data_IF_381822283585
#
_entry.id   IF_381822283585
#
_cell.length_a   1.000
_cell.length_b   1.000
_cell.length_c   1.000
_cell.angle_alpha   90.00
_cell.angle_beta   90.00
_cell.angle_gamma   90.00
#
_symmetry.space_group_name_H-M   'P 1'
#
loop_
_entity.id
_entity.type
_entity.pdbx_description
1 polymer ?
#
# COMPACT_ATOMS: atom_id res chain seq x y z
N UNK A 1 26.95 9.49 -22.31
CA UNK A 1 25.60 9.03 -21.78
C UNK A 1 24.60 9.08 -22.06
N UNK A 2 24.09 8.65 -23.25
CA UNK A 2 23.45 9.06 -24.11
C UNK A 2 22.10 9.47 -23.75
N UNK A 3 21.33 10.06 -25.24
CA UNK A 3 20.28 10.33 -25.19
C UNK A 3 19.12 9.64 -24.85
N UNK A 4 18.51 9.78 -23.73
CA UNK A 4 17.30 9.60 -23.04
C UNK A 4 16.43 10.54 -23.88
N UNK A 5 15.57 10.29 -25.10
CA UNK A 5 14.81 11.56 -25.53
C UNK A 5 13.99 11.05 -24.55
N UNK A 6 13.27 12.29 -24.19
CA UNK A 6 12.44 13.08 -23.08
C UNK A 6 11.19 12.46 -23.35
N UNK A 7 10.85 11.93 -24.77
CA UNK A 7 9.45 11.45 -25.34
C UNK A 7 9.32 9.86 -24.63
N UNK A 8 9.88 9.58 -24.40
CA UNK A 8 9.71 7.48 -23.82
C UNK A 8 9.41 7.59 -22.39
N UNK A 9 8.72 8.86 -21.35
CA UNK A 9 8.66 8.73 -19.98
C UNK A 9 7.31 9.23 -19.78
N UNK A 10 6.58 8.44 -19.46
CA UNK A 10 5.14 9.07 -18.72
C UNK A 10 5.31 9.06 -17.02
N UNK A 11 4.99 9.77 -16.18
CA UNK A 11 4.97 9.94 -14.79
C UNK A 11 3.37 10.17 -14.83
N UNK A 12 3.03 9.40 -13.91
CA UNK A 12 1.81 8.35 -13.73
C UNK A 12 0.80 9.33 -12.64
N UNK A 13 1.05 10.52 -12.41
CA UNK A 13 0.17 11.15 -11.11
C UNK A 13 -1.30 11.28 -11.48
N UNK A 14 -1.94 11.02 -12.70
CA UNK A 14 -3.25 11.39 -12.93
C UNK A 14 -3.64 10.73 -14.14
N UNK A 15 -5.18 9.60 -13.85
CA UNK A 15 -5.43 9.02 -14.28
C UNK A 15 -6.98 10.03 -15.21
N UNK A 16 -6.40 11.18 -15.80
CA UNK A 16 -7.17 12.30 -15.61
C UNK A 16 -7.54 11.61 -17.20
N UNK A 17 -9.01 12.15 -17.77
CA UNK A 17 -9.29 11.91 -19.37
C UNK A 17 -8.49 13.13 -20.09
N UNK A 18 -7.70 14.41 -19.60
CA UNK A 18 -7.24 15.20 -20.34
C UNK A 18 -5.53 15.17 -20.66
N UNK A 19 -4.94 13.90 -19.78
CA UNK A 19 -3.61 13.60 -20.18
C UNK A 19 -3.58 12.15 -20.61
N UNK A 20 -4.62 11.56 -21.38
CA UNK A 20 -4.84 10.26 -21.98
C UNK A 20 -4.50 10.74 -23.46
N UNK A 21 -4.76 11.99 -24.41
CA UNK A 21 -5.19 12.31 -25.50
C UNK A 21 -3.84 12.31 -26.06
N UNK A 22 -2.30 12.17 -25.74
CA UNK A 22 -1.56 11.75 -26.60
C UNK A 22 -0.71 10.66 -26.65
N UNK A 23 -1.56 9.57 -27.23
CA UNK A 23 -1.47 8.10 -27.59
C UNK A 23 -0.67 8.46 -28.84
N UNK A 24 0.69 8.84 -28.75
CA UNK A 24 1.75 9.00 -29.58
C UNK A 24 3.28 8.60 -29.05
N UNK A 25 3.77 7.18 -29.84
CA UNK A 25 5.23 6.78 -29.85
C UNK A 25 5.02 5.64 -28.96
N UNK A 26 6.01 4.99 -29.56
CA UNK A 26 6.33 3.51 -28.19
C UNK A 26 7.09 4.02 -27.34
N UNK A 27 6.61 4.20 -26.11
CA UNK A 27 6.77 4.02 -24.86
C UNK A 27 7.32 2.82 -23.83
N UNK A 28 8.86 2.75 -23.76
CA UNK A 28 9.61 1.98 -23.35
C UNK A 28 9.45 1.97 -21.68
N UNK A 29 9.31 3.12 -21.30
CA UNK A 29 9.76 2.81 -19.84
C UNK A 29 8.61 3.93 -18.83
N UNK A 30 7.49 3.35 -17.90
CA UNK A 30 6.62 4.13 -17.16
C UNK A 30 7.04 4.12 -15.87
N UNK A 31 6.96 5.67 -15.05
CA UNK A 31 7.28 5.29 -14.24
C UNK A 31 5.84 5.85 -13.36
N UNK A 32 5.56 5.07 -12.23
CA UNK A 32 4.33 5.41 -11.23
C UNK A 32 4.78 5.53 -9.91
N UNK A 33 4.31 6.96 -10.10
CA UNK A 33 4.60 7.59 -8.81
C UNK A 33 3.76 7.78 -7.47
N UNK A 34 4.07 7.28 -6.54
CA UNK A 34 3.18 7.35 -5.06
C UNK A 34 3.71 8.41 -3.97
N UNK A 35 2.95 8.82 -3.07
CA UNK A 35 3.37 9.21 -2.02
C UNK A 35 3.77 8.79 -0.92
N UNK A 36 2.90 7.59 -0.30
CA UNK A 36 2.81 6.98 0.73
C UNK A 36 2.25 5.58 0.22
N UNK A 37 2.79 4.28 0.72
CA UNK A 37 2.44 3.12 0.25
C UNK A 37 2.37 2.27 1.66
N UNK A 38 1.25 2.22 1.98
CA UNK A 38 0.63 1.51 3.50
C UNK A 38 0.57 -0.31 3.98
N UNK A 39 -0.47 -0.34 2.70
CA UNK A 39 -0.19 -2.11 2.63
C UNK A 39 -0.02 -2.05 1.16
N UNK A 40 -0.18 -1.32 0.01
CA UNK A 40 0.20 -1.58 -1.20
C UNK A 40 -1.72 -2.44 -2.18
N UNK A 41 -2.87 -2.35 -0.73
CA UNK A 41 -3.87 -2.72 -1.40
C UNK A 41 -4.99 -1.82 -3.09
N UNK A 42 -4.19 -0.29 -2.51
CA UNK A 42 -4.86 0.67 -3.64
C UNK A 42 -4.02 0.37 -5.07
N UNK A 43 -2.46 0.19 -5.27
CA UNK A 43 -1.53 -0.61 -6.08
C UNK A 43 -2.28 -1.47 -6.34
N UNK A 44 -2.31 -2.86 -6.10
CA UNK A 44 -2.87 -4.39 -6.33
C UNK A 44 -3.03 -4.71 -5.10
N UNK A 45 -4.79 -5.35 -5.11
CA UNK A 45 -5.35 -6.79 -4.89
C UNK A 45 -6.20 -7.68 -5.37
N UNK A 46 -6.30 -8.71 -4.57
CA UNK A 46 -7.38 -9.96 -5.41
C UNK A 46 -8.91 -9.49 -4.57
N UNK A 47 -9.51 -9.50 -5.41
CA UNK A 47 -10.91 -9.39 -4.96
C UNK A 47 -11.16 -10.44 -4.46
N UNK A 48 -10.48 -11.40 -4.05
CA UNK A 48 -11.28 -12.49 -3.50
C UNK A 48 -10.91 -11.99 -1.62
N UNK A 49 -11.79 -12.32 -0.88
CA UNK A 49 -12.14 -11.68 0.69
C UNK A 49 -10.84 -12.57 1.12
N UNK A 50 -10.77 -14.36 1.03
CA UNK A 50 -10.06 -15.18 1.50
C UNK A 50 -8.82 -14.72 0.73
N UNK A 51 -8.30 -14.61 -0.32
CA UNK A 51 -7.15 -14.12 -0.60
C UNK A 51 -6.59 -12.84 -0.35
N UNK A 52 -7.67 -12.11 -0.17
CA UNK A 52 -7.15 -10.28 0.35
C UNK A 52 -6.63 -10.76 1.55
N UNK A 53 -7.28 -11.54 2.86
CA UNK A 53 -6.93 -11.57 4.17
C UNK A 53 -5.72 -12.03 3.80
N UNK A 54 -5.33 -13.69 3.11
CA UNK A 54 -4.04 -14.54 2.62
C UNK A 54 -3.33 -13.10 2.89
N UNK A 55 -2.96 -12.40 1.42
CA UNK A 55 -2.24 -11.73 1.45
C UNK A 55 -1.55 -9.80 2.54
N UNK A 56 -2.83 -9.87 3.26
CA UNK A 56 -2.95 -9.37 4.36
C UNK A 56 -1.94 -9.57 5.57
N UNK A 57 -2.02 -10.78 5.95
CA UNK A 57 -1.00 -11.78 6.62
C UNK A 57 0.29 -11.73 6.84
N UNK A 58 0.86 -11.14 7.08
CA UNK A 58 2.40 -10.90 7.71
C UNK A 58 2.87 -12.74 7.41
N UNK A 59 2.39 -13.37 7.92
CA UNK A 59 3.16 -15.02 8.20
C UNK A 59 3.26 -15.29 6.70
N UNK A 60 2.02 -15.00 5.73
CA UNK A 60 1.95 -15.21 4.36
C UNK A 60 3.27 -14.26 3.68
N UNK A 61 3.70 -13.38 3.86
CA UNK A 61 4.54 -12.65 3.37
C UNK A 61 5.47 -12.65 3.76
N UNK A 62 6.14 -13.05 4.54
CA UNK A 62 7.83 -13.53 5.65
C UNK A 62 7.83 -14.80 5.03
N UNK A 63 7.21 -15.92 5.29
CA UNK A 63 7.25 -17.22 5.53
C UNK A 63 7.31 -17.00 3.87
N UNK A 64 8.63 -18.21 3.48
CA UNK A 64 8.81 -18.67 1.90
C UNK A 64 8.09 -20.30 2.19
N UNK A 65 7.96 -20.69 2.61
CA UNK A 65 7.06 -22.26 2.65
C UNK A 65 5.32 -22.26 1.88
N UNK A 66 5.16 -20.61 1.96
CA UNK A 66 3.35 -20.92 2.09
C UNK A 66 3.40 -20.04 0.05
N UNK A 67 2.79 -20.78 -0.53
CA UNK A 67 2.99 -20.74 -1.62
C UNK A 67 1.59 -20.84 -2.45
N UNK A 68 0.70 -21.41 -1.98
CA UNK A 68 -0.76 -21.77 -2.59
C UNK A 68 -1.99 -20.82 -2.28
N UNK A 69 -2.69 -20.68 -2.75
CA UNK A 69 -3.65 -18.92 -2.18
C UNK A 69 -5.23 -20.01 -2.00
N UNK A 70 -5.74 -19.88 -0.62
CA UNK A 70 -7.35 -20.27 -0.70
C UNK A 70 -8.04 -20.24 -1.69
N UNK A 71 -7.84 -18.79 -2.56
CA UNK A 71 -9.13 -19.49 -3.92
C UNK A 71 -8.36 -18.80 -5.36
N UNK A 72 -8.69 -20.07 -6.01
CA UNK A 72 -7.79 -20.11 -6.98
C UNK A 72 -8.26 -19.20 -8.58
N UNK A 73 -9.73 -18.73 -8.16
CA UNK A 73 -10.35 -17.75 -9.29
C UNK A 73 -9.79 -16.61 -8.45
N UNK A 74 -8.64 -15.95 -8.76
CA UNK A 74 -8.54 -14.46 -8.34
C UNK A 74 -8.84 -14.02 -9.67
N UNK A 75 -10.00 -12.69 -9.09
CA UNK A 75 -9.53 -11.82 -9.82
C UNK A 75 -8.92 -10.31 -9.38
N UNK A 76 -8.25 -9.75 -10.26
CA UNK A 76 -7.24 -9.17 -9.60
C UNK A 76 -7.56 -6.99 -9.93
N UNK A 77 -7.51 -6.60 -9.27
CA UNK A 77 -7.95 -4.70 -8.94
C UNK A 77 -6.50 -3.83 -8.59
N UNK A 78 -7.05 -3.14 -8.67
CA UNK A 78 -5.58 -1.32 -8.22
C UNK A 78 -5.45 -1.26 -9.29
N UNK A 79 -4.55 0.32 -8.96
CA UNK A 79 -3.94 1.02 -10.07
C UNK A 79 -3.47 0.40 -11.10
N UNK A 80 -2.50 -0.97 -10.80
CA UNK A 80 -1.57 -1.27 -11.57
C UNK A 80 -2.33 -2.02 -12.64
N UNK A 81 -3.65 -2.84 -12.15
CA UNK A 81 -4.41 -3.90 -13.19
C UNK A 81 -4.80 -2.42 -14.13
N UNK A 82 -5.48 -1.28 -13.93
CA UNK A 82 -6.21 -0.88 -14.58
C UNK A 82 -4.87 0.14 -15.24
N UNK A 83 -4.22 0.09 -15.00
CA UNK A 83 -2.73 0.91 -15.46
C UNK A 83 -2.37 0.07 -16.88
N UNK A 84 -2.08 -1.16 -16.76
CA UNK A 84 -1.64 -2.54 -17.92
C UNK A 84 -2.79 -2.19 -18.78
N UNK A 85 -3.90 -2.39 -18.48
CA UNK A 85 -5.12 -2.59 -19.44
C UNK A 85 -5.69 -1.28 -20.51
N UNK A 86 -4.97 -0.27 -19.55
CA UNK A 86 -5.19 0.93 -20.39
C UNK A 86 -4.42 1.08 -21.27
N UNK A 87 -3.03 1.11 -20.93
CA UNK A 87 -2.32 1.53 -21.98
C UNK A 87 -1.88 0.23 -22.93
N UNK A 88 -2.43 -0.63 -22.87
CA UNK A 88 -2.50 -2.33 -23.89
C UNK A 88 -0.52 -2.77 -23.29
N UNK A 89 -0.27 -2.57 -22.04
CA UNK A 89 0.90 -2.94 -22.01
C UNK A 89 1.46 -4.58 -22.15
N UNK A 90 2.67 -4.80 -22.92
CA UNK A 90 3.48 -5.80 -23.41
C UNK A 90 4.84 -6.55 -22.75
N UNK A 91 5.40 -7.06 -23.15
CA UNK A 91 6.63 -7.73 -22.46
C UNK A 91 7.54 -6.56 -22.83
N UNK A 92 7.70 -6.00 -23.90
CA UNK A 92 8.35 -4.76 -24.12
C UNK A 92 8.49 -3.34 -23.20
N UNK A 93 7.44 -3.43 -22.83
CA UNK A 93 7.36 -2.20 -21.36
C UNK A 93 7.77 -2.95 -20.04
N UNK A 94 8.62 -1.49 -19.62
CA UNK A 94 9.42 -1.48 -18.31
C UNK A 94 8.06 -0.77 -17.38
N UNK A 95 7.63 -1.01 -16.71
CA UNK A 95 7.01 -0.32 -15.20
C UNK A 95 7.85 -0.38 -14.24
N UNK A 96 8.38 1.07 -13.67
CA UNK A 96 9.16 1.52 -12.22
C UNK A 96 7.67 1.96 -11.16
N UNK A 97 7.28 1.08 -10.25
CA UNK A 97 6.72 2.05 -9.54
C UNK A 97 7.29 2.76 -8.53
N UNK A 98 7.62 3.89 -8.15
CA UNK A 98 8.44 4.85 -7.50
C UNK A 98 7.59 5.48 -6.08
N UNK A 99 7.38 4.48 -5.39
CA UNK A 99 6.94 5.43 -4.25
C UNK A 99 7.95 6.47 -3.14
N UNK A 100 7.30 7.60 -2.67
CA UNK A 100 8.13 8.15 -2.40
C UNK A 100 8.45 7.35 -0.68
N UNK A 101 7.69 6.89 -0.27
CA UNK A 101 7.83 6.13 1.19
C UNK A 101 6.99 4.73 1.14
N UNK A 102 7.12 3.25 1.58
CA UNK A 102 6.58 2.61 1.29
C UNK A 102 6.94 1.93 2.42
N UNK A 103 6.21 1.23 3.03
CA UNK A 103 6.21 0.14 4.27
C UNK A 103 7.24 -1.09 3.76
N UNK A 104 8.12 -1.73 4.66
CA UNK A 104 8.55 -2.76 3.97
C UNK A 104 7.55 -4.04 3.85
N UNK A 105 6.50 -4.52 4.45
CA UNK A 105 6.08 -5.07 4.50
C UNK A 105 4.64 -4.77 3.22
N UNK A 106 4.50 -3.90 2.35
CA UNK A 106 4.23 -3.48 1.58
C UNK A 106 4.83 -3.59 0.33
N UNK A 107 5.89 -3.48 0.30
CA UNK A 107 6.67 -3.74 -0.75
C UNK A 107 7.11 -5.06 -0.85
N UNK A 108 7.56 -5.90 0.14
CA UNK A 108 6.95 -7.62 0.21
C UNK A 108 6.03 -7.91 -0.10
N UNK A 109 4.81 -7.88 0.45
CA UNK A 109 3.54 -8.43 -0.12
C UNK A 109 3.38 -8.20 -1.63
N UNK A 110 3.67 -6.39 -2.40
CA UNK A 110 4.16 -6.62 -3.71
C UNK A 110 4.57 -7.42 -4.17
N UNK A 111 5.93 -7.54 -4.08
CA UNK A 111 6.81 -8.28 -4.74
C UNK A 111 6.38 -10.05 -4.86
N UNK A 112 5.78 -10.29 -3.79
CA UNK A 112 5.39 -11.85 -3.85
C UNK A 112 3.70 -11.88 -4.47
N UNK A 113 3.11 -10.83 -4.59
CA UNK A 113 1.76 -10.89 -5.46
C UNK A 113 2.06 -10.55 -6.75
N UNK A 114 3.12 -9.52 -7.43
CA UNK A 114 3.30 -9.62 -8.67
C UNK A 114 4.17 -10.90 -9.05
N UNK A 115 4.98 -11.31 -7.83
CA UNK A 115 5.83 -12.75 -9.02
C UNK A 115 4.64 -13.59 -9.07
N UNK A 116 3.94 -14.12 -8.11
CA UNK A 116 2.58 -15.03 -7.64
C UNK A 116 1.76 -14.68 -9.30
N UNK A 117 1.35 -13.93 -9.56
CA UNK A 117 -0.17 -13.84 -10.21
C UNK A 117 1.08 -13.47 -11.66
N UNK A 118 2.12 -13.28 -11.68
CA UNK A 118 3.34 -13.59 -12.91
C UNK A 118 3.07 -14.52 -13.30
N UNK A 119 3.68 -15.34 -12.68
CA UNK A 119 3.63 -16.98 -12.70
C UNK A 119 2.63 -17.51 -12.92
N UNK A 120 0.88 -17.37 -12.63
CA UNK A 120 -0.24 -17.83 -12.93
C UNK A 120 -1.06 -17.26 -14.25
N UNK A 121 0.08 -16.45 -15.00
CA UNK A 121 -0.58 -15.81 -15.75
C UNK A 121 -1.38 -14.52 -16.13
N UNK A 122 -1.92 -14.24 -14.59
CA UNK A 122 -2.80 -13.06 -14.37
C UNK A 122 -2.05 -11.61 -14.66
N UNK A 123 -0.47 -11.48 -14.43
CA UNK A 123 -0.18 -10.18 -14.93
C UNK A 123 1.27 -10.97 -16.04
N UNK A 124 0.91 -10.21 -17.14
CA UNK A 124 1.82 -10.82 -18.50
C UNK A 124 3.68 -10.23 -17.68
N UNK A 125 3.44 -9.07 -17.47
CA UNK A 125 4.37 -8.19 -17.57
C UNK A 125 5.10 -8.67 -16.53
N UNK A 126 5.19 -8.87 -15.08
CA UNK A 126 5.41 -9.27 -14.00
C UNK A 126 6.94 -9.13 -13.86
N UNK A 127 7.89 -9.78 -14.81
CA UNK A 127 9.10 -9.63 -14.96
C UNK A 127 9.99 -7.94 -15.40
N UNK A 128 9.03 -7.30 -15.57
CA UNK A 128 9.29 -5.60 -16.25
C UNK A 128 8.76 -5.04 -14.87
N UNK A 129 8.06 -5.06 -14.30
CA UNK A 129 7.76 -4.69 -12.70
C UNK A 129 8.86 -4.68 -11.85
N UNK A 130 9.37 -2.47 -11.54
CA UNK A 130 10.22 -2.97 -10.32
C UNK A 130 9.46 -1.80 -9.27
N UNK A 131 9.92 -2.11 -8.15
CA UNK A 131 9.49 -0.83 -7.31
C UNK A 131 10.40 -0.59 -6.45
N UNK A 132 10.93 0.88 -6.63
CA UNK A 132 11.70 1.42 -6.37
C UNK A 132 11.54 2.70 -5.32
N UNK A 133 11.68 2.26 -4.19
CA UNK A 133 10.95 3.44 -3.48
C UNK A 133 12.22 4.57 -2.97
N UNK A 134 12.23 5.74 -2.93
CA UNK A 134 12.80 6.50 -1.94
C UNK A 134 13.55 6.31 -0.65
N UNK A 135 12.30 6.19 -0.24
CA UNK A 135 12.30 5.41 1.57
C UNK A 135 11.72 3.93 1.98
N UNK A 136 12.15 2.98 2.59
CA UNK A 136 11.57 2.05 2.96
C UNK A 136 11.30 2.19 4.59
N UNK A 137 9.73 2.21 5.01
CA UNK A 137 9.98 2.24 6.17
C UNK A 137 9.86 1.05 7.06
N UNK A 138 10.62 1.26 8.07
CA UNK A 138 11.53 -0.19 8.67
C UNK A 138 10.04 -1.04 9.59
N UNK A 139 9.74 -2.13 9.67
CA UNK A 139 8.26 -2.67 10.38
C UNK A 139 8.71 -2.51 11.98
N UNK A 140 9.99 -2.64 12.20
CA UNK A 140 10.09 -1.84 13.71
C UNK A 140 9.57 -1.03 14.04
N UNK A 141 9.45 -0.01 13.09
CA UNK A 141 9.16 1.77 13.98
C UNK A 141 7.49 1.61 14.31
N UNK A 142 7.23 0.07 14.33
CA UNK A 142 5.44 0.33 15.25
C UNK A 142 5.48 0.48 16.16
N UNK A 143 4.41 1.32 17.21
CA UNK A 143 4.34 1.28 18.22
C UNK A 143 2.93 0.67 19.01
N UNK A 144 2.66 -0.26 17.50
CA UNK A 144 1.29 -1.31 18.70
C UNK A 144 2.01 -2.97 18.58
N UNK A 145 2.57 -3.59 19.35
CA UNK A 145 2.79 -4.89 19.64
C UNK A 145 2.15 -6.03 18.88
N UNK A 146 0.64 -6.25 18.86
CA UNK A 146 0.12 -7.25 18.76
C UNK A 146 -0.22 -6.68 17.04
N UNK A 147 0.58 -5.65 16.52
CA UNK A 147 0.19 -5.40 14.89
C UNK A 147 1.21 -5.84 14.44
N UNK A 148 2.07 -6.86 14.91
CA UNK A 148 3.40 -7.66 14.80
C UNK A 148 3.05 -9.09 15.04
N UNK A 149 3.45 -9.84 13.55
CA UNK A 149 3.91 -11.42 13.95
C UNK A 149 5.45 -11.37 14.19
N UNK A 150 5.93 -10.85 14.18
CA UNK A 150 7.44 -11.09 14.48
C UNK A 150 7.62 -10.04 15.64
N UNK A 151 8.67 -10.48 16.69
CA UNK A 151 8.88 -9.92 17.60
C UNK A 151 9.95 -8.19 17.26
N UNK A 152 9.34 -7.71 15.94
CA UNK A 152 10.38 -6.67 15.61
C UNK A 152 9.60 -5.58 15.95
N UNK A 153 9.43 -5.45 17.24
CA UNK A 153 8.78 -4.40 17.74
C UNK A 153 10.27 -3.31 17.82
N UNK A 154 10.37 -2.20 18.21
CA UNK A 154 11.40 -1.03 18.18
C UNK A 154 11.31 -1.19 19.69
N UNK A 155 12.75 -2.04 19.81
CA UNK A 155 13.39 -1.91 21.62
C UNK A 155 13.24 -0.32 22.25
N UNK A 156 12.34 0.28 21.92
CA UNK A 156 11.96 1.63 22.56
C UNK A 156 12.33 1.07 24.09
N UNK A 157 13.26 2.16 25.07
CA UNK A 157 13.36 1.41 26.43
C UNK A 157 11.68 1.43 26.79
N UNK A 158 11.41 0.07 26.95
CA UNK A 158 10.23 -0.59 27.63
C UNK A 158 9.68 0.40 28.62
N UNK A 159 10.62 0.60 29.41
CA UNK A 159 10.71 1.16 30.92
C UNK A 159 10.23 3.03 30.94
N UNK A 160 10.61 3.46 29.76
CA UNK A 160 10.46 4.95 29.29
C UNK A 160 8.86 5.09 28.46
N UNK A 161 8.71 4.27 27.66
CA UNK A 161 7.48 3.95 27.04
C UNK A 161 6.12 3.40 26.94
N UNK A 162 5.30 3.57 27.62
CA UNK A 162 4.08 3.30 28.04
C UNK A 162 3.25 3.16 26.69
N UNK A 163 3.47 2.12 25.67
CA UNK A 163 3.31 1.37 24.71
C UNK A 163 1.35 1.13 24.65
N UNK A 164 1.58 0.74 25.99
CA UNK A 164 0.35 -0.38 25.96
C UNK A 164 -0.55 0.94 26.17
N UNK A 165 -0.47 2.45 26.93
CA UNK A 165 -1.24 3.36 26.56
C UNK A 165 -2.22 3.67 24.87
N UNK A 166 -0.97 3.86 24.26
CA UNK A 166 -1.79 3.50 22.59
C UNK A 166 -2.21 2.32 22.68
N UNK A 167 -2.17 1.34 22.63
CA UNK A 167 -3.25 -0.03 22.02
C UNK A 167 -4.62 0.67 23.09
N UNK A 168 -4.09 0.90 24.57
CA UNK A 168 -5.58 0.56 25.10
C UNK A 168 -6.17 2.20 24.61
N UNK A 169 -5.66 3.38 24.50
CA UNK A 169 -6.32 4.41 23.70
C UNK A 169 -7.08 4.01 22.27
N UNK A 170 -6.09 2.88 21.57
CA UNK A 170 -7.21 2.73 20.05
C UNK A 170 -8.29 1.35 20.34
N UNK A 171 -7.95 1.01 21.48
CA UNK A 171 -9.23 0.15 22.34
C UNK A 171 -10.76 0.42 22.63
N UNK A 172 -10.19 1.82 23.84
CA UNK A 172 -11.26 2.67 24.27
C UNK A 172 -12.39 3.65 23.15
N UNK A 173 -11.42 4.10 22.30
CA UNK A 173 -12.01 5.13 21.44
C UNK A 173 -12.49 4.40 20.03
N UNK A 174 -12.30 3.24 19.55
CA UNK A 174 -12.25 2.84 18.34
C UNK A 174 -14.25 2.74 18.04
N UNK A 175 -14.48 2.10 19.21
CA UNK A 175 -16.16 2.38 18.71
C UNK A 175 -16.77 3.74 18.23
N UNK A 176 -15.91 4.61 18.11
CA UNK A 176 -16.07 6.42 17.96
C UNK A 176 -15.75 6.35 16.08
N UNK A 177 -15.06 5.17 15.80
CA UNK A 177 -14.68 4.96 14.91
C UNK A 177 -15.62 4.13 13.59
N UNK A 178 -16.24 4.74 12.33
CA UNK A 178 -16.70 4.20 11.77
C UNK A 178 -16.06 3.47 10.34
N UNK A 179 -15.99 2.42 10.59
CA UNK A 179 -15.08 1.74 9.04
C UNK A 179 -16.62 1.68 8.06
N UNK A 180 -15.90 1.98 7.30
CA UNK A 180 -16.26 2.13 5.93
C UNK A 180 -15.89 0.46 5.31
N UNK A 181 -16.42 0.40 3.69
CA UNK A 181 -16.24 -1.09 3.14
C UNK A 181 -14.87 -0.61 2.75
N UNK A 182 -14.36 0.19 2.04
CA UNK A 182 -12.91 0.66 1.37
C UNK A 182 -12.19 0.56 2.69
N UNK A 183 -11.87 0.48 4.43
CA UNK A 183 -11.67 0.70 5.55
C UNK A 183 -11.13 -1.41 5.41
N UNK A 184 -12.32 -2.10 5.19
CA UNK A 184 -12.39 -3.27 5.65
C UNK A 184 -11.44 -4.35 4.53
N UNK A 185 -11.54 -3.94 3.40
CA UNK A 185 -10.81 -4.59 2.22
C UNK A 185 -9.37 -4.21 2.37
N UNK A 186 -9.24 -3.01 3.09
CA UNK A 186 -7.68 -2.88 3.68
C UNK A 186 -6.99 -3.61 4.78
N UNK A 187 -8.15 -4.36 5.50
CA UNK A 187 -7.37 -5.44 6.87
C UNK A 187 -8.14 -4.37 8.08
N UNK A 188 -8.77 -3.58 7.76
CA UNK A 188 -9.33 -2.41 9.01
C UNK A 188 -8.38 -1.16 9.35
N UNK A 189 -8.62 -0.18 10.18
CA UNK A 189 -7.78 0.64 10.83
C UNK A 189 -7.55 1.08 11.81
N UNK A 190 -8.10 -0.13 13.02
CA UNK A 190 -8.14 0.39 14.42
C UNK A 190 -6.81 0.65 15.28
N UNK A 191 -5.36 0.36 13.91
CA UNK A 191 -4.00 0.49 14.43
C UNK A 191 -3.28 1.17 13.22
N UNK A 192 -4.25 2.04 12.40
CA UNK A 192 -3.56 2.45 11.17
C UNK A 192 -4.37 1.57 10.28
N UNK A 193 -3.81 2.02 8.93
CA UNK A 193 -5.01 0.91 7.66
C UNK A 193 -4.20 -0.55 7.53
N UNK A 194 -4.85 -1.24 7.18
CA UNK A 194 -4.44 -2.98 7.45
C UNK A 194 -3.95 -3.49 8.89
N UNK A 195 -4.18 -2.75 9.94
CA UNK A 195 -4.43 -3.03 11.36
C UNK A 195 -2.94 -3.03 11.44
N UNK A 196 -1.31 -2.01 11.25
CA UNK A 196 -0.24 -2.32 11.21
C UNK A 196 0.37 -1.35 12.23
N UNK A 197 -0.08 -0.57 12.73
CA UNK A 197 0.23 -0.48 14.16
C UNK A 197 1.25 1.10 14.49
N UNK A 198 1.56 1.36 13.05
CA UNK A 198 2.57 2.55 12.76
C UNK A 198 1.99 4.13 13.43
N UNK A 199 3.01 4.54 14.00
CA UNK A 199 2.48 6.16 14.56
C UNK A 199 3.01 7.21 12.94
N UNK A 200 3.11 7.01 11.68
CA UNK A 200 3.96 8.09 10.95
C UNK A 200 2.93 9.19 10.89
N UNK A 201 3.05 10.39 10.75
CA UNK A 201 2.65 11.59 10.55
C UNK A 201 3.31 12.60 9.12
N UNK A 202 2.37 12.84 8.20
CA UNK A 202 3.02 13.05 7.53
C UNK A 202 2.24 14.73 7.58
N UNK A 203 2.86 15.81 7.06
CA UNK A 203 2.25 17.57 7.14
C UNK A 203 1.91 17.73 5.81
N UNK A 204 1.28 17.29 4.87
CA UNK A 204 0.94 17.11 3.92
C UNK A 204 -0.11 16.00 3.24
N UNK A 205 -0.34 15.21 4.28
CA UNK A 205 -1.88 14.70 3.75
C UNK A 205 -1.70 13.38 5.18
N UNK A 206 -2.55 13.11 6.07
CA UNK A 206 -2.56 12.43 7.09
C UNK A 206 -2.00 10.73 6.37
N UNK A 207 -1.59 9.77 6.72
CA UNK A 207 -0.66 8.98 5.96
C UNK A 207 -1.67 7.87 5.91
N UNK A 208 -1.37 7.19 5.05
CA UNK A 208 -2.44 5.54 5.15
C UNK A 208 -2.04 4.82 6.47
N UNK A 209 -0.53 4.58 6.81
CA UNK A 209 -0.32 4.58 8.32
C UNK A 209 -0.12 5.31 9.55
N UNK A 210 -0.85 6.38 9.61
CA UNK A 210 -1.27 6.77 10.99
C UNK A 210 -2.26 6.06 12.08
N UNK A 211 -2.15 6.19 13.31
CA UNK A 211 -3.27 5.97 14.03
C UNK A 211 -4.53 6.72 13.99
N UNK A 212 -5.88 5.75 13.61
CA UNK A 212 -6.61 6.33 13.82
C UNK A 212 -7.13 7.84 14.91
N UNK A 213 -6.91 7.35 16.01
CA UNK A 213 -6.95 8.82 16.92
C UNK A 213 -5.79 10.17 16.64
N UNK A 214 -5.27 9.99 15.71
CA UNK A 214 -4.29 10.99 15.59
C UNK A 214 -4.53 11.73 14.00
N UNK A 215 -5.80 11.30 13.20
CA UNK A 215 -5.83 11.46 11.73
C UNK A 215 -7.46 11.46 11.86
N UNK A 216 -8.46 11.72 12.55
CA UNK A 216 -9.91 11.24 12.30
C UNK A 216 -10.24 12.42 13.34
N UNK A 217 -11.94 12.56 12.29
CA UNK A 217 -12.37 13.73 13.06
C UNK A 217 -14.10 13.42 13.81
N UNK A 218 -14.25 12.50 13.76
CA UNK A 218 -15.77 12.26 14.57
C UNK A 218 -15.62 12.70 16.00
N UNK A 219 -17.42 12.88 15.84
CA UNK A 219 -17.96 13.42 17.19
C UNK A 219 -16.96 14.66 18.21
N UNK A 220 -16.19 15.76 17.50
CA UNK A 220 -15.77 16.59 18.24
C UNK A 220 -14.00 16.35 18.29
N UNK A 221 -13.63 15.32 18.48
CA UNK A 221 -12.21 15.53 18.43
C UNK A 221 -11.93 15.89 17.11
N UNK A 222 -10.68 16.56 17.45
CA UNK A 222 -10.28 17.26 15.98
C UNK A 222 -8.46 16.64 16.14
N UNK A 223 -8.13 15.90 14.94
CA UNK A 223 -7.07 14.98 14.54
C UNK A 223 -5.95 16.02 14.66
N UNK A 224 -4.56 15.86 15.81
CA UNK A 224 -3.83 16.42 15.58
C UNK A 224 -3.34 17.11 14.25
N UNK A 225 -3.99 16.04 13.02
CA UNK A 225 -3.25 16.71 11.62
C UNK A 225 -4.34 16.39 10.65
N UNK A 226 -5.06 17.60 10.12
CA UNK A 226 -6.20 17.56 9.50
C UNK A 226 -6.06 16.57 8.44
N UNK A 227 -6.63 15.72 7.97
CA UNK A 227 -7.03 14.80 7.03
C UNK A 227 -7.83 15.50 5.50
N UNK A 228 -7.33 16.22 4.35
CA UNK A 228 -8.32 16.60 3.31
C UNK A 228 -8.84 15.36 2.46
N UNK A 229 -9.99 15.10 2.38
CA UNK A 229 -11.03 13.79 1.63
C UNK A 229 -10.24 14.24 0.39
N UNK A 230 -9.62 13.41 -0.13
CA UNK A 230 -9.58 13.28 -1.74
C UNK A 230 -10.27 12.51 -2.38
N UNK A 231 -11.05 11.39 -2.12
CA UNK A 231 -12.85 10.71 -2.83
C UNK A 231 -14.14 11.52 -2.07
N UNK A 232 -14.36 12.23 -2.49
CA UNK A 232 -15.91 12.84 -2.16
C UNK A 232 -17.22 11.57 -3.02
N UNK A 233 -17.68 11.11 -1.90
CA UNK A 233 -18.79 10.50 -2.66
C UNK A 233 -19.80 10.55 -3.45
#
# INVERSE_FOLDING_TARGET
VNDLNNERVVAYYKLHPKAQKEKKEFVKYFFLIDDFVGTGTTFLRDESEDNTKYWLDEKNIFDSSKTDLPDKNSELSGALIRFIDYWNLDENNEIIFCPYIITEFAKCRLEKMIKYYGQIGKIENFKNIQIIPAYIFPNESRVIEKCSSYSEIRKWDQDKCNFKGISQLCEDYYYLFKETSHHKKGGGCKHGFGDRGFAIVRYNNTPNNSLYLIWHNHNGWHPLFLRNERHKD
#
